data_IF_653811566608
#
_entry.id   IF_653811566608
#
_cell.length_a   1.000
_cell.length_b   1.000
_cell.length_c   1.000
_cell.angle_alpha   90.00
_cell.angle_beta   90.00
_cell.angle_gamma   90.00
#
_symmetry.space_group_name_H-M   'P 1'
#
loop_
_entity.id
_entity.type
_entity.pdbx_description
1 polymer ?
#
# COMPACT_ATOMS: atom_id res chain seq x y z
N UNK A 1 -9.79 -10.52 1.43
CA UNK A 1 -11.10 -9.26 1.62
C UNK A 1 -10.78 -8.69 -0.32
N UNK A 2 -11.80 -8.65 -0.77
CA UNK A 2 -11.51 -7.84 -1.91
C UNK A 2 -12.28 -6.71 -1.75
N UNK A 3 -11.78 -5.37 -1.85
CA UNK A 3 -11.92 -4.40 -1.33
C UNK A 3 -12.38 -3.58 -2.81
N UNK A 4 -11.56 -4.06 -3.89
CA UNK A 4 -12.18 -3.27 -5.17
C UNK A 4 -13.81 -3.94 -5.55
N UNK A 5 -13.59 -5.00 -5.99
CA UNK A 5 -15.57 -5.60 -5.66
C UNK A 5 -16.20 -4.71 -4.58
N UNK A 6 -16.06 -5.05 -3.40
CA UNK A 6 -16.76 -4.10 -2.37
C UNK A 6 -17.27 -2.91 -2.56
N UNK A 7 -16.03 -2.20 -3.49
CA UNK A 7 -16.93 -0.77 -3.76
C UNK A 7 -17.39 -0.67 -4.84
N UNK A 8 -17.24 -1.34 -5.80
CA UNK A 8 -17.96 -1.57 -7.12
C UNK A 8 -19.46 -1.55 -6.36
N UNK A 9 -19.89 -3.13 -5.35
CA UNK A 9 -21.15 -2.96 -4.65
C UNK A 9 -21.90 -1.85 -4.29
N UNK A 10 -20.66 -1.26 -3.54
CA UNK A 10 -21.42 -0.08 -2.67
C UNK A 10 -21.87 1.06 -3.81
N UNK A 11 -20.73 1.15 -5.04
CA UNK A 11 -21.14 2.34 -6.43
C UNK A 11 -22.37 2.10 -6.55
N UNK A 12 -22.91 0.56 -6.94
CA UNK A 12 -24.10 -0.32 -7.08
C UNK A 12 -25.16 0.38 -6.62
N UNK A 13 -25.77 1.00 -5.37
CA UNK A 13 -26.05 1.02 -3.97
C UNK A 13 -26.98 2.55 -4.77
N UNK A 14 -26.45 3.52 -5.69
CA UNK A 14 -26.46 4.74 -5.88
C UNK A 14 -27.75 4.87 -7.05
N UNK A 15 -29.41 5.48 -6.81
CA UNK A 15 -30.30 5.17 -7.34
C UNK A 15 -30.18 5.72 -8.72
N UNK A 16 -31.01 5.60 -9.59
CA UNK A 16 -31.51 6.48 -10.58
C UNK A 16 -31.56 7.69 -10.48
N UNK A 17 -31.16 8.71 -11.06
CA UNK A 17 -30.93 10.34 -11.46
C UNK A 17 -29.77 10.84 -9.52
N UNK A 18 -29.64 9.91 -9.03
CA UNK A 18 -28.63 10.44 -7.99
C UNK A 18 -27.17 10.09 -8.54
N UNK A 19 -26.20 10.82 -8.00
CA UNK A 19 -24.89 11.05 -7.75
C UNK A 19 -24.00 10.81 -6.33
N UNK A 20 -22.81 10.21 -6.64
CA UNK A 20 -22.22 10.40 -5.37
C UNK A 20 -20.72 10.97 -5.77
N UNK A 21 -19.54 11.06 -4.64
CA UNK A 21 -18.93 11.05 -4.56
C UNK A 21 -17.62 10.48 -4.26
N UNK A 22 -16.11 10.93 -4.44
CA UNK A 22 -15.38 9.39 -3.91
C UNK A 22 -15.08 9.77 -2.50
N UNK A 23 -15.41 11.06 -2.28
CA UNK A 23 -15.27 11.13 -0.62
C UNK A 23 -16.30 10.18 0.37
N UNK A 24 -17.71 10.23 -0.42
CA UNK A 24 -18.70 8.81 0.12
C UNK A 24 -18.33 7.77 0.28
N UNK A 25 -18.20 7.39 -0.71
CA UNK A 25 -17.89 6.12 -1.37
C UNK A 25 -16.52 5.10 -0.08
N UNK A 26 -15.52 6.82 -0.09
CA UNK A 26 -14.56 6.01 1.35
C UNK A 26 -14.96 6.02 2.47
N UNK A 27 -15.83 7.09 2.45
CA UNK A 27 -16.64 7.34 4.33
C UNK A 27 -17.26 5.81 4.33
N UNK A 28 -17.51 5.58 3.54
CA UNK A 28 -18.72 4.15 3.31
C UNK A 28 -17.65 3.00 3.19
N UNK A 29 -16.61 3.08 2.80
CA UNK A 29 -15.57 1.97 2.96
C UNK A 29 -15.10 1.73 4.75
N UNK A 30 -15.33 3.34 4.97
CA UNK A 30 -14.81 3.19 6.55
C UNK A 30 -13.63 4.14 6.64
N UNK A 31 -13.00 4.74 5.94
CA UNK A 31 -12.05 5.48 5.85
C UNK A 31 -11.54 6.66 4.65
N UNK A 32 -11.93 8.03 4.97
CA UNK A 32 -11.93 9.03 4.07
C UNK A 32 -10.50 8.97 3.42
N UNK A 33 -9.58 8.58 3.74
CA UNK A 33 -7.86 7.92 2.59
C UNK A 33 -8.40 7.25 1.67
N UNK A 34 -9.08 6.51 1.78
CA UNK A 34 -9.43 5.63 0.31
C UNK A 34 -10.16 6.69 -0.95
N UNK A 35 -10.17 7.66 -1.07
CA UNK A 35 -10.76 8.82 -1.62
C UNK A 35 -9.88 9.05 -3.56
N UNK A 36 -8.86 8.72 -3.24
CA UNK A 36 -7.77 8.38 -4.46
C UNK A 36 -7.86 6.67 -4.58
N UNK A 37 -7.77 6.14 -3.86
CA UNK A 37 -8.23 4.89 -4.41
C UNK A 37 -9.73 4.36 -5.43
N UNK A 38 -10.32 5.03 -4.50
CA UNK A 38 -11.76 5.16 -5.16
C UNK A 38 -11.65 5.34 -6.35
N UNK A 39 -11.01 6.74 -6.91
CA UNK A 39 -10.83 7.36 -7.84
C UNK A 39 -10.24 6.63 -8.62
N UNK A 40 -9.00 6.13 -8.79
CA UNK A 40 -8.60 5.15 -9.21
C UNK A 40 -9.56 4.34 -10.15
N UNK A 41 -9.60 3.22 -8.99
CA UNK A 41 -10.73 2.05 -9.28
C UNK A 41 -12.14 2.55 -10.40
N UNK A 42 -12.31 3.49 -10.26
CA UNK A 42 -13.57 4.29 -11.07
C UNK A 42 -12.93 4.52 -12.27
N UNK A 43 -11.79 5.10 -12.39
CA UNK A 43 -11.44 5.33 -13.85
C UNK A 43 -10.50 4.26 -14.37
N UNK A 44 -10.38 3.11 -13.48
CA UNK A 44 -9.90 1.80 -14.40
C UNK A 44 -10.74 0.81 -14.23
N UNK A 45 -12.20 1.22 -14.13
CA UNK A 45 -12.84 -0.10 -14.15
C UNK A 45 -13.52 -0.24 -15.60
N UNK A 46 -13.27 -2.04 -15.58
CA UNK A 46 -13.02 -2.93 -16.98
C UNK A 46 -14.99 -2.99 -17.46
N UNK A 47 -15.57 -2.73 -16.53
CA UNK A 47 -16.68 -2.73 -16.78
C UNK A 47 -17.54 -1.15 -16.81
N UNK A 48 -17.53 -0.78 -17.80
CA UNK A 48 -18.26 0.84 -17.19
C UNK A 48 -19.56 1.07 -17.80
N UNK A 49 -20.49 -0.22 -18.54
CA UNK A 49 -21.78 -0.48 -18.75
C UNK A 49 -22.87 -0.70 -17.60
N UNK A 50 -21.98 -2.49 -16.82
CA UNK A 50 -22.35 -2.67 -15.75
C UNK A 50 -22.10 -2.18 -14.56
N UNK A 51 -21.36 -1.30 -14.41
CA UNK A 51 -20.57 -0.71 -12.77
C UNK A 51 -21.11 0.80 -13.36
N UNK A 52 -21.77 1.76 -12.77
CA UNK A 52 -22.38 3.07 -12.52
C UNK A 52 -21.27 3.99 -12.21
N UNK A 53 -19.87 4.01 -12.38
CA UNK A 53 -18.47 4.51 -12.25
C UNK A 53 -18.67 6.13 -12.90
N UNK A 54 -19.88 6.65 -14.18
CA UNK A 54 -19.93 7.52 -14.53
C UNK A 54 -20.63 8.68 -13.14
N UNK A 55 -21.44 7.89 -12.18
CA UNK A 55 -22.23 8.77 -11.01
C UNK A 55 -21.12 8.83 -10.02
N UNK A 56 -20.20 9.06 -10.28
CA UNK A 56 -18.92 9.29 -9.33
C UNK A 56 -18.35 10.91 -9.46
N UNK A 57 -18.71 11.80 -8.81
CA UNK A 57 -17.72 13.19 -9.13
C UNK A 57 -17.06 13.99 -7.48
N UNK A 58 -16.43 15.16 -8.12
CA UNK A 58 -15.82 15.55 -6.66
C UNK A 58 -16.80 16.23 -6.26
N UNK A 59 -16.08 16.50 -4.57
CA UNK A 59 -16.95 16.74 -3.58
C UNK A 59 -17.66 17.84 -3.65
N UNK A 60 -17.27 19.24 -4.55
CA UNK A 60 -17.92 19.90 -5.19
C UNK A 60 -18.51 20.12 -6.28
N UNK A 61 -19.09 18.60 -6.74
CA UNK A 61 -19.88 18.56 -7.81
C UNK A 61 -19.46 18.52 -9.29
N UNK A 62 -18.05 19.06 -9.12
CA UNK A 62 -17.43 19.13 -10.47
C UNK A 62 -17.01 17.10 -11.32
N UNK A 63 -17.00 17.36 -11.91
CA UNK A 63 -16.78 15.82 -13.18
C UNK A 63 -15.63 15.85 -12.97
N UNK A 64 -15.16 14.31 -12.59
CA UNK A 64 -13.55 13.86 -12.47
C UNK A 64 -13.74 13.33 -13.99
N UNK A 65 -12.56 12.35 -13.85
CA UNK A 65 -12.31 11.44 -15.27
C UNK A 65 -13.20 10.40 -15.21
N UNK A 66 -13.39 9.39 -16.30
CA UNK A 66 -13.74 8.48 -16.91
C UNK A 66 -13.31 7.43 -17.87
N UNK A 67 -13.15 6.57 -17.93
CA UNK A 67 -12.59 5.62 -18.55
C UNK A 67 -12.97 5.69 -20.17
N UNK A 68 -14.11 6.16 -20.26
CA UNK A 68 -14.91 6.16 -21.67
C UNK A 68 -14.79 7.51 -22.43
N UNK A 69 -13.96 8.70 -21.30
CA UNK A 69 -13.69 9.92 -21.77
C UNK A 69 -15.30 10.59 -21.10
N UNK A 70 -14.57 12.11 -21.12
CA UNK A 70 -15.65 13.13 -20.52
C UNK A 70 -17.43 13.19 -20.86
N UNK A 71 -16.90 13.36 -21.90
CA UNK A 71 -18.43 13.31 -22.87
C UNK A 71 -19.22 11.88 -22.53
N UNK A 72 -18.71 11.01 -23.00
CA UNK A 72 -19.73 9.69 -22.58
C UNK A 72 -20.45 9.92 -21.32
N UNK A 73 -19.48 10.11 -19.75
CA UNK A 73 -19.76 10.51 -19.12
C UNK A 73 -21.21 11.49 -18.64
N UNK A 74 -20.94 12.27 -19.62
CA UNK A 74 -22.18 13.89 -19.71
C UNK A 74 -23.34 13.20 -19.66
N UNK A 75 -23.00 11.92 -21.43
CA UNK A 75 -24.59 11.55 -21.61
C UNK A 75 -24.93 10.52 -21.25
N UNK A 76 -24.05 9.97 -20.37
CA UNK A 76 -24.72 8.86 -19.73
C UNK A 76 -24.93 9.28 -18.26
N UNK A 77 -24.80 10.84 -18.13
CA UNK A 77 -25.58 11.27 -16.59
C UNK A 77 -27.01 12.07 -17.13
N UNK A 78 -27.30 12.47 -18.34
CA UNK A 78 -27.84 13.15 -19.29
C UNK A 78 -29.38 11.93 -18.90
N UNK A 79 -28.47 10.79 -19.35
CA UNK A 79 -29.61 9.25 -19.90
C UNK A 79 -30.38 9.20 -18.35
N UNK A 80 -29.52 9.58 -17.10
CA UNK A 80 -29.74 9.57 -15.64
C UNK A 80 -30.77 10.38 -15.34
N UNK A 81 -30.91 11.15 -16.14
CA UNK A 81 -31.73 12.55 -15.30
C UNK A 81 -31.08 13.97 -14.54
N UNK A 82 -29.75 13.96 -15.01
CA UNK A 82 -28.32 14.40 -14.03
C UNK A 82 -27.91 15.55 -15.03
N UNK A 83 -28.67 16.89 -14.64
CA UNK A 83 -27.82 17.42 -15.54
C UNK A 83 -26.41 18.65 -15.18
N UNK A 84 -25.71 18.53 -16.53
CA UNK A 84 -24.23 19.15 -16.26
C UNK A 84 -23.97 20.97 -17.03
N UNK A 85 -23.68 21.25 -16.45
CA UNK A 85 -23.43 22.68 -16.49
C UNK A 85 -22.33 23.22 -16.28
N UNK A 86 -20.91 23.92 -17.26
CA UNK A 86 -20.08 24.17 -16.99
C UNK A 86 -18.93 22.34 -16.14
N UNK A 87 -19.34 21.41 -16.52
CA UNK A 87 -18.09 20.69 -15.97
C UNK A 87 -18.93 20.08 -14.65
N UNK A 88 -19.95 20.55 -14.01
CA UNK A 88 -20.60 20.62 -12.69
C UNK A 88 -21.60 20.21 -12.89
N UNK A 89 -22.30 19.37 -12.06
CA UNK A 89 -23.66 18.74 -11.95
C UNK A 89 -24.57 19.69 -11.00
N UNK A 90 -25.47 19.75 -12.01
CA UNK A 90 -26.43 20.93 -11.59
C UNK A 90 -27.07 20.56 -10.35
N UNK A 91 -27.56 21.99 -9.12
CA UNK A 91 -28.64 21.27 -8.55
C UNK A 91 -28.01 19.95 -7.52
N UNK A 92 -26.50 19.95 -7.46
CA UNK A 92 -25.54 19.16 -6.77
C UNK A 92 -26.36 18.45 -5.56
N UNK A 93 -26.65 19.40 -4.57
CA UNK A 93 -27.39 19.15 -3.50
C UNK A 93 -28.18 17.94 -3.40
N UNK A 94 -29.28 18.68 -4.41
CA UNK A 94 -30.72 17.32 -4.44
C UNK A 94 -30.55 16.39 -4.74
N UNK A 95 -29.38 15.93 -6.08
CA UNK A 95 -28.76 14.52 -6.53
C UNK A 95 -27.92 13.95 -6.03
N UNK A 96 -27.26 14.43 -5.15
CA UNK A 96 -26.38 13.95 -4.06
C UNK A 96 -26.79 12.92 -3.20
N UNK A 97 -26.07 11.90 -3.16
CA UNK A 97 -26.08 10.17 -2.39
C UNK A 97 -24.90 9.73 -1.69
N UNK A 98 -25.52 9.66 -0.07
CA UNK A 98 -24.44 8.98 0.74
C UNK A 98 -25.17 8.04 1.55
N UNK A 99 -26.08 7.67 1.32
CA UNK A 99 -26.87 6.56 2.46
C UNK A 99 -26.52 5.29 2.01
N UNK A 100 -25.27 4.73 1.48
CA UNK A 100 -24.34 3.84 1.43
C UNK A 100 -25.00 2.28 2.17
N UNK A 101 -25.49 1.51 2.44
CA UNK A 101 -25.76 -0.08 3.28
C UNK A 101 -24.03 -0.61 3.22
N UNK A 102 -23.27 -0.14 4.32
CA UNK A 102 -22.12 -0.48 3.83
C UNK A 102 -21.67 -1.12 5.64
N UNK A 103 -20.46 -2.27 5.73
CA UNK A 103 -20.20 -2.77 6.70
C UNK A 103 -18.87 -1.80 7.43
N UNK A 104 -18.27 -0.97 6.84
CA UNK A 104 -17.07 -0.31 6.74
C UNK A 104 -15.78 -0.94 7.20
N UNK A 105 -15.84 -2.25 5.88
CA UNK A 105 -14.44 -2.66 5.64
C UNK A 105 -13.28 -2.16 6.15
N UNK A 106 -12.81 -0.97 5.99
CA UNK A 106 -11.62 -0.17 6.42
C UNK A 106 -11.61 -0.14 7.86
N UNK A 107 -12.36 0.47 8.23
CA UNK A 107 -12.91 0.20 9.75
C UNK A 107 -12.46 -0.70 10.30
N UNK A 108 -12.76 -2.22 9.84
CA UNK A 108 -12.81 -3.68 10.56
C UNK A 108 -11.39 -3.85 10.07
N UNK A 109 -10.15 -3.67 8.83
CA UNK A 109 -8.92 -3.74 8.77
C UNK A 109 -8.05 -2.87 9.83
N UNK A 110 -8.67 -1.33 10.17
CA UNK A 110 -8.31 -0.64 11.13
C UNK A 110 -7.90 -1.33 12.31
N UNK A 111 -9.68 -1.80 13.27
CA UNK A 111 -9.52 -2.28 14.26
C UNK A 111 -8.22 -3.44 14.13
N UNK A 112 -7.71 -4.47 13.27
CA UNK A 112 -7.25 -5.54 12.97
C UNK A 112 -5.83 -5.17 13.57
N UNK A 113 -5.56 -3.91 12.52
CA UNK A 113 -4.30 -3.46 12.84
C UNK A 113 -3.90 -2.64 14.33
N UNK A 114 -4.70 -2.04 14.70
CA UNK A 114 -4.10 -1.62 16.37
C UNK A 114 -4.45 -3.11 17.20
N UNK A 115 -5.41 -4.26 16.78
CA UNK A 115 -4.87 -5.26 17.73
C UNK A 115 -3.83 -6.06 17.71
N UNK A 116 -3.30 -6.03 16.40
CA UNK A 116 -1.86 -6.72 16.58
C UNK A 116 -0.50 -6.16 16.56
N UNK A 117 -1.30 -4.48 16.31
CA UNK A 117 0.18 -3.80 16.89
C UNK A 117 0.63 -4.30 18.57
N UNK A 118 0.16 -4.22 19.47
CA UNK A 118 0.57 -4.31 20.70
C UNK A 118 1.27 -5.63 20.59
N UNK A 119 1.50 -6.78 19.74
CA UNK A 119 2.41 -7.91 19.26
C UNK A 119 3.61 -7.44 19.04
N UNK A 120 3.95 -6.16 18.57
CA UNK A 120 5.43 -6.04 17.86
C UNK A 120 6.34 -5.35 19.37
N UNK A 121 7.28 -6.05 18.86
CA UNK A 121 8.52 -6.60 19.63
C UNK A 121 9.51 -5.35 19.01
N UNK A 122 9.83 -4.77 19.47
CA UNK A 122 11.31 -3.76 19.27
C UNK A 122 12.81 -4.18 19.72
N UNK A 123 12.73 -5.30 20.47
CA UNK A 123 13.82 -6.16 20.75
C UNK A 123 14.48 -7.02 19.69
N UNK A 124 15.56 -7.20 19.86
CA UNK A 124 16.32 -8.49 18.64
C UNK A 124 15.64 -9.70 19.39
N UNK A 125 15.05 -10.47 18.67
CA UNK A 125 15.00 -11.98 18.92
C UNK A 125 16.00 -13.17 18.47
N UNK A 126 16.97 -12.49 17.99
CA UNK A 126 17.86 -13.06 17.37
C UNK A 126 19.38 -12.85 17.63
N UNK A 127 20.25 -14.14 17.61
CA UNK A 127 21.73 -14.26 18.32
C UNK A 127 22.83 -13.77 16.92
N UNK A 128 22.55 -14.09 16.19
CA UNK A 128 23.26 -14.40 14.83
C UNK A 128 22.01 -14.09 13.75
N UNK A 129 23.24 -13.79 12.44
CA UNK A 129 22.15 -13.26 11.15
C UNK A 129 23.16 -14.04 10.19
N UNK A 130 22.34 -15.31 9.57
CA UNK A 130 22.85 -15.39 8.01
C UNK A 130 22.15 -15.56 6.88
N UNK A 131 21.00 -15.10 6.96
CA UNK A 131 20.26 -14.90 6.26
C UNK A 131 19.24 -13.62 6.04
N UNK A 132 19.62 -13.18 5.39
CA UNK A 132 18.38 -11.59 5.02
C UNK A 132 17.77 -11.79 3.65
N UNK A 133 15.84 -11.51 3.62
CA UNK A 133 15.25 -12.12 2.41
C UNK A 133 15.00 -10.06 2.09
N UNK A 134 14.76 -9.94 1.10
CA UNK A 134 14.33 -8.76 0.41
C UNK A 134 13.06 -9.13 0.09
N UNK A 135 11.54 -8.19 0.03
CA UNK A 135 10.44 -8.90 -0.73
C UNK A 135 10.02 -7.27 -1.45
N UNK A 136 9.11 -7.50 -2.82
CA UNK A 136 8.75 -6.17 -3.91
C UNK A 136 7.94 -6.79 -4.10
N UNK A 137 6.92 -5.80 -4.63
CA UNK A 137 5.67 -6.10 -5.98
C UNK A 137 5.81 -5.40 -6.65
N UNK A 138 5.79 -5.76 -7.85
CA UNK A 138 5.86 -5.03 -8.55
C UNK A 138 4.16 -4.83 -9.54
N UNK A 139 3.95 -3.72 -9.65
CA UNK A 139 2.30 -3.75 -10.12
C UNK A 139 2.43 -3.04 -11.80
N UNK A 140 1.33 -3.99 -12.28
CA UNK A 140 0.71 -3.37 -14.25
C UNK A 140 0.41 -2.24 -13.83
N UNK A 141 0.50 -1.18 -14.67
CA UNK A 141 -0.15 0.06 -14.66
C UNK A 141 -1.66 0.07 -14.46
N UNK A 142 -2.52 -1.08 -14.95
CA UNK A 142 -3.79 -1.45 -14.49
C UNK A 142 -3.71 -2.07 -12.85
N UNK A 143 -4.77 -1.43 -12.07
CA UNK A 143 -4.32 -2.31 -11.37
C UNK A 143 -5.37 -4.09 -11.27
N UNK A 144 -6.03 -4.27 -12.43
CA UNK A 144 -6.65 -5.31 -12.48
C UNK A 144 -6.02 -6.46 -13.42
N UNK A 145 -4.57 -6.10 -13.71
CA UNK A 145 -3.64 -6.66 -14.68
C UNK A 145 -2.80 -7.66 -13.58
N UNK A 146 -2.46 -8.89 -13.45
CA UNK A 146 -1.47 -9.33 -12.57
C UNK A 146 -0.21 -8.64 -12.33
N UNK A 147 -0.31 -8.42 -11.17
CA UNK A 147 0.96 -7.79 -10.23
C UNK A 147 1.84 -9.21 -9.97
N UNK A 148 3.27 -8.77 -10.46
CA UNK A 148 4.44 -9.96 -9.78
C UNK A 148 5.35 -9.71 -8.37
N UNK A 149 4.85 -10.59 -7.31
CA UNK A 149 6.00 -10.29 -6.45
C UNK A 149 7.12 -11.37 -6.51
N UNK A 150 8.19 -10.81 -5.81
CA UNK A 150 9.33 -11.12 -5.15
C UNK A 150 10.14 -11.37 -4.64
N UNK A 151 10.69 -12.71 -3.70
CA UNK A 151 11.58 -12.96 -2.48
C UNK A 151 12.71 -12.94 -2.78
N UNK A 152 14.10 -12.32 -2.79
CA UNK A 152 15.39 -12.69 -3.03
C UNK A 152 16.05 -12.68 -1.57
N UNK A 153 16.68 -14.12 -1.27
CA UNK A 153 17.69 -14.40 -0.02
C UNK A 153 18.79 -14.54 -0.37
N UNK A 154 19.45 -13.40 0.69
CA UNK A 154 21.09 -13.61 0.42
C UNK A 154 21.68 -13.83 1.87
N UNK A 155 22.20 -14.85 1.48
CA UNK A 155 23.61 -14.38 2.91
C UNK A 155 24.00 -13.65 3.38
N UNK A 156 24.20 -13.65 4.55
CA UNK A 156 24.29 -11.98 5.39
C UNK A 156 25.39 -11.80 5.34
N UNK A 157 26.92 -12.75 4.87
CA UNK A 157 28.65 -12.70 5.07
C UNK A 157 28.91 -12.37 3.90
N UNK A 158 28.62 -12.87 2.85
CA UNK A 158 28.92 -12.86 1.43
C UNK A 158 28.53 -11.99 0.59
N UNK A 159 26.59 -11.99 1.27
CA UNK A 159 25.97 -11.12 -0.12
C UNK A 159 25.90 -11.46 -1.40
N UNK A 160 25.86 -13.35 -1.48
CA UNK A 160 25.32 -13.86 -2.46
C UNK A 160 24.04 -14.44 -2.23
N UNK A 161 23.17 -14.29 -3.45
CA UNK A 161 21.84 -15.24 -3.51
C UNK A 161 21.79 -16.01 -3.22
N UNK A 162 20.97 -16.78 -2.42
CA UNK A 162 20.78 -18.27 -1.72
C UNK A 162 19.76 -18.66 -2.57
N UNK A 163 18.81 -17.99 -2.58
CA UNK A 163 17.71 -18.47 -2.96
C UNK A 163 16.74 -16.77 -3.60
N UNK A 164 15.89 -17.15 -4.97
CA UNK A 164 14.86 -16.46 -5.42
C UNK A 164 13.60 -16.97 -6.29
N UNK A 165 12.84 -16.30 -5.74
CA UNK A 165 11.62 -16.87 -5.96
C UNK A 165 10.49 -16.02 -6.51
N UNK A 166 9.09 -15.78 -7.25
CA UNK A 166 8.45 -14.70 -8.13
C UNK A 166 6.93 -15.15 -7.67
N UNK A 167 5.62 -14.73 -7.63
CA UNK A 167 4.54 -15.37 -7.74
C UNK A 167 3.47 -13.97 -8.59
N UNK A 168 2.78 -14.69 -9.30
CA UNK A 168 1.80 -14.07 -9.99
C UNK A 168 0.75 -13.46 -9.36
N UNK A 169 -0.24 -12.77 -9.19
CA UNK A 169 -1.36 -13.16 -8.59
C UNK A 169 -2.11 -11.77 -9.39
N UNK A 170 -3.74 -11.11 -9.24
CA UNK A 170 -4.70 -10.68 -9.40
C UNK A 170 -4.51 -9.42 -8.37
N UNK A 171 -4.27 -8.27 -8.01
CA UNK A 171 -4.58 -7.50 -7.04
C UNK A 171 -6.01 -7.01 -6.39
N UNK A 172 -6.38 -7.63 -5.49
CA UNK A 172 -7.90 -7.34 -4.90
C UNK A 172 -7.82 -6.06 -4.04
N UNK A 173 -6.72 -5.68 -3.75
CA UNK A 173 -6.94 -4.43 -2.70
C UNK A 173 -6.03 -3.41 -3.37
N UNK A 174 -6.84 -2.13 -3.63
CA UNK A 174 -5.80 -0.99 -4.13
C UNK A 174 -4.51 -0.11 -3.10
N UNK A 175 -3.66 0.67 -4.13
CA UNK A 175 -3.07 1.32 -2.95
C UNK A 175 -3.84 2.37 -2.06
N UNK A 176 -4.58 2.25 -0.96
CA UNK A 176 -4.60 3.11 0.01
C UNK A 176 -3.57 3.57 1.10
N UNK A 177 -2.68 4.59 1.19
CA UNK A 177 -2.08 5.24 2.38
C UNK A 177 -2.38 4.28 3.80
N UNK A 178 -1.15 3.63 4.72
CA UNK A 178 -1.61 3.03 5.68
C UNK A 178 -2.15 1.87 5.73
N UNK A 179 -2.72 1.27 4.68
CA UNK A 179 -3.08 -0.32 4.15
C UNK A 179 -2.34 -0.96 3.46
N UNK A 180 -1.08 -0.77 2.98
CA UNK A 180 -0.21 -1.25 2.19
C UNK A 180 -0.40 -2.54 2.44
N UNK A 181 -0.18 -3.38 3.08
CA UNK A 181 -0.10 -4.52 4.00
C UNK A 181 -1.09 -5.40 3.31
N UNK A 182 -2.41 -5.07 3.12
CA UNK A 182 -3.52 -6.15 2.43
C UNK A 182 -3.52 -5.81 0.93
N UNK A 183 -2.35 -5.12 0.58
CA UNK A 183 -1.99 -5.22 -1.04
C UNK A 183 -1.11 -6.58 -1.35
N UNK A 184 0.05 -6.34 -0.54
CA UNK A 184 1.24 -6.93 -0.38
C UNK A 184 1.19 -8.24 0.58
N UNK A 185 0.83 -8.12 1.25
CA UNK A 185 0.83 -9.69 2.55
C UNK A 185 0.66 -10.93 1.82
N UNK A 186 -0.74 -10.74 0.90
CA UNK A 186 -1.13 -12.12 0.30
C UNK A 186 0.44 -12.36 -0.60
N UNK A 187 1.17 -11.56 -1.49
CA UNK A 187 2.16 -11.63 -2.44
C UNK A 187 3.29 -12.52 -1.23
N UNK A 188 3.69 -11.98 -0.22
CA UNK A 188 4.37 -12.10 0.76
C UNK A 188 4.53 -14.22 1.21
N UNK A 189 3.05 -14.31 1.04
CA UNK A 189 2.45 -15.41 2.20
C UNK A 189 2.46 -16.50 1.30
N UNK A 190 2.20 -16.65 -0.24
CA UNK A 190 2.79 -17.68 -1.25
C UNK A 190 4.12 -17.51 -1.57
N UNK A 191 4.70 -16.23 -1.24
CA UNK A 191 6.59 -16.70 -1.64
C UNK A 191 6.89 -17.61 -0.46
N UNK A 192 6.70 -17.37 0.82
CA UNK A 192 6.88 -17.85 2.00
C UNK A 192 6.50 -18.98 2.19
N UNK A 193 5.78 -19.60 1.30
CA UNK A 193 4.78 -21.22 1.12
C UNK A 193 6.02 -21.83 0.13
N UNK A 194 6.86 -21.17 -0.80
CA UNK A 194 7.47 -21.79 -1.80
C UNK A 194 8.74 -21.80 -1.16
N UNK A 195 9.36 -20.89 -0.76
CA UNK A 195 10.66 -20.92 -0.50
C UNK A 195 10.95 -22.09 0.74
N UNK A 196 12.48 -22.68 -0.18
CA UNK A 196 12.92 -23.64 1.39
C UNK A 196 14.13 -22.75 2.33
N UNK A 197 14.53 -22.00 2.07
CA UNK A 197 15.47 -20.67 3.29
C UNK A 197 14.53 -20.19 3.67
N UNK A 198 14.37 -20.77 4.91
CA UNK A 198 13.48 -19.78 6.05
C UNK A 198 14.46 -18.34 6.70
N UNK A 199 14.13 -17.34 5.64
CA UNK A 199 14.90 -15.98 6.13
C UNK A 199 15.35 -15.91 7.70
N UNK A 200 16.59 -15.34 8.15
CA UNK A 200 16.74 -14.70 9.59
C UNK A 200 15.90 -13.35 9.95
N UNK A 201 15.88 -12.62 9.04
CA UNK A 201 15.73 -11.17 8.43
C UNK A 201 14.63 -11.07 7.36
N UNK A 202 13.71 -10.27 7.35
CA UNK A 202 12.68 -10.12 6.46
C UNK A 202 13.18 -8.91 6.15
N UNK A 203 13.08 -8.13 4.63
CA UNK A 203 13.03 -6.60 4.61
C UNK A 203 12.09 -6.14 3.59
N UNK A 204 11.43 -5.29 3.46
CA UNK A 204 9.72 -4.77 2.85
C UNK A 204 10.23 -3.53 2.15
N UNK A 205 9.71 -3.09 1.15
CA UNK A 205 9.72 -2.07 0.63
C UNK A 205 8.38 -1.01 0.93
N UNK A 206 8.38 -0.38 2.39
CA UNK A 206 7.67 -0.20 3.29
C UNK A 206 7.84 0.32 4.58
N UNK A 207 7.17 0.94 5.88
CA UNK A 207 7.27 1.10 6.70
C UNK A 207 7.40 0.58 7.91
N UNK A 208 8.14 0.40 9.38
CA UNK A 208 7.47 -0.35 10.25
C UNK A 208 6.66 0.55 11.21
N UNK A 209 7.56 0.88 12.18
CA UNK A 209 7.02 1.56 13.33
C UNK A 209 6.83 3.06 12.83
N UNK A 210 7.02 3.37 12.12
CA UNK A 210 7.30 5.18 10.90
C UNK A 210 6.15 5.03 10.41
N UNK A 211 5.15 4.63 10.84
CA UNK A 211 3.54 4.85 10.98
C UNK A 211 2.43 5.33 11.29
N UNK A 212 1.18 6.06 10.81
CA UNK A 212 0.73 6.62 11.78
C UNK A 212 0.13 6.08 13.62
N UNK A 213 -0.05 4.83 13.21
CA UNK A 213 -0.40 4.12 14.41
C UNK A 213 0.95 3.28 14.44
N UNK A 214 2.03 3.26 14.51
CA UNK A 214 3.23 2.38 14.52
C UNK A 214 2.80 1.38 14.32
N UNK A 215 2.24 1.16 13.37
CA UNK A 215 2.28 -0.93 12.75
C UNK A 215 2.21 -0.39 11.14
N UNK A 216 3.47 -0.22 10.23
CA UNK A 216 3.45 -0.28 8.94
C UNK A 216 3.08 -1.73 8.52
N UNK A 217 3.49 -1.65 7.23
CA UNK A 217 3.82 -3.13 6.40
C UNK A 217 4.53 -4.34 7.08
N UNK A 218 6.11 -3.67 7.67
CA UNK A 218 6.91 -4.20 8.18
C UNK A 218 6.59 -4.80 9.84
N UNK A 219 5.97 -4.20 10.25
CA UNK A 219 5.55 -4.52 11.35
C UNK A 219 4.35 -5.60 11.52
N UNK A 220 3.18 -5.54 10.36
CA UNK A 220 2.03 -6.70 10.40
C UNK A 220 3.03 -7.93 9.83
N UNK A 221 3.23 -7.60 8.58
CA UNK A 221 4.31 -9.14 8.39
C UNK A 221 4.94 -9.70 8.70
N UNK A 222 6.21 -9.06 10.00
CA UNK A 222 6.62 -9.85 11.18
C UNK A 222 6.19 -10.35 12.23
N UNK A 223 4.73 -9.29 12.17
CA UNK A 223 3.67 -10.50 13.30
C UNK A 223 3.32 -11.48 12.59
N UNK A 224 2.80 -11.79 11.37
CA UNK A 224 2.05 -12.42 10.97
C UNK A 224 2.58 -13.65 10.92
N UNK A 225 3.99 -13.15 10.45
CA UNK A 225 5.55 -14.82 10.12
C UNK A 225 6.06 -14.89 10.86
N UNK A 226 6.14 -14.43 12.20
CA UNK A 226 6.79 -14.43 13.14
C UNK A 226 8.41 -14.32 12.84
N UNK A 227 8.91 -13.73 11.94
CA UNK A 227 9.82 -13.28 11.60
C UNK A 227 10.45 -12.19 11.85
N UNK A 228 12.06 -11.61 12.17
CA UNK A 228 12.24 -10.06 12.17
C UNK A 228 12.32 -9.61 10.81
N UNK A 229 11.65 -7.90 11.01
CA UNK A 229 11.44 -7.63 9.99
C UNK A 229 12.04 -5.83 10.10
N UNK A 230 11.96 -5.51 8.60
CA UNK A 230 12.52 -4.28 9.04
C UNK A 230 12.07 -3.61 7.43
N UNK A 231 11.72 -2.23 7.54
CA UNK A 231 10.82 -1.85 6.80
C UNK A 231 11.81 -0.24 6.20
N UNK A 232 12.15 -0.53 5.15
CA UNK A 232 12.72 0.65 4.50
C UNK A 232 12.06 1.54 3.00
N UNK A 233 11.89 2.05 3.64
CA UNK A 233 11.03 2.90 2.80
C UNK A 233 11.38 3.94 1.75
N UNK A 234 11.59 4.28 0.71
CA UNK A 234 11.84 5.14 -0.55
C UNK A 234 11.42 6.16 -0.07
N UNK A 235 10.36 6.88 0.19
CA UNK A 235 9.31 8.16 0.88
C UNK A 235 8.86 7.98 2.18
N UNK A 236 9.38 8.96 3.21
CA UNK A 236 8.64 9.18 4.63
C UNK A 236 7.50 9.38 4.44
N UNK A 237 6.26 8.41 5.20
CA UNK A 237 5.22 8.48 5.08
C UNK A 237 4.72 9.10 6.53
N UNK A 238 4.99 9.09 7.35
CA UNK A 238 5.07 9.91 9.21
C UNK A 238 6.12 10.32 9.64
N UNK A 239 5.97 11.05 10.43
CA UNK A 239 7.42 11.57 11.69
C UNK A 239 7.81 12.68 10.72
N UNK A 240 8.69 13.44 11.71
CA UNK A 240 9.61 14.63 11.31
C UNK A 240 11.08 14.18 11.19
N UNK A 241 11.85 14.38 10.14
CA UNK A 241 12.81 14.49 10.39
C UNK A 241 14.01 15.07 11.09
N UNK A 242 14.80 15.05 11.79
CA UNK A 242 15.67 16.16 12.33
C UNK A 242 17.17 15.84 11.70
N UNK A 243 18.05 17.30 11.98
CA UNK A 243 18.94 17.45 11.61
C UNK A 243 20.14 16.11 11.46
N UNK A 244 20.28 15.14 12.50
CA UNK A 244 20.83 13.71 13.03
C UNK A 244 20.37 13.02 11.91
N UNK A 245 19.31 13.24 11.23
CA UNK A 245 18.71 12.14 10.54
C UNK A 245 17.75 11.36 10.95
N UNK A 246 17.48 11.11 12.62
CA UNK A 246 16.20 10.40 13.51
C UNK A 246 15.07 11.24 12.51
N UNK A 247 14.21 10.09 12.52
CA UNK A 247 13.25 10.07 12.47
C UNK A 247 12.11 10.64 13.79
N UNK A 248 11.68 11.50 13.74
CA UNK A 248 10.49 11.28 15.56
C UNK A 248 9.15 11.55 15.40
N UNK A 249 8.49 11.32 16.28
CA UNK A 249 7.19 11.94 16.56
C UNK A 249 6.79 12.08 18.18
N UNK A 250 6.94 13.04 18.35
CA UNK A 250 6.90 14.15 19.72
C UNK A 250 8.53 13.47 19.73
N UNK A 251 8.39 12.98 20.64
CA UNK A 251 9.30 12.63 21.96
C UNK A 251 10.23 10.88 21.66
N UNK A 252 8.87 10.34 20.54
CA UNK A 252 9.12 8.88 19.88
C UNK A 252 9.98 8.83 18.52
N UNK A 253 11.34 8.25 18.75
CA UNK A 253 12.39 7.53 17.64
C UNK A 253 11.78 6.64 16.93
N UNK A 254 11.42 7.34 15.69
CA UNK A 254 10.55 5.96 15.13
C UNK A 254 11.40 5.26 13.89
N UNK A 255 12.84 5.91 13.87
CA UNK A 255 13.13 5.60 12.02
C UNK A 255 14.50 6.35 11.73
N UNK A 256 15.22 6.35 11.00
CA UNK A 256 16.41 7.26 10.90
C UNK A 256 16.11 7.22 8.86
N UNK A 257 16.61 8.54 8.55
CA UNK A 257 17.08 8.93 6.98
C UNK A 257 18.20 8.04 6.60
N UNK A 258 18.36 7.44 5.92
CA UNK A 258 19.90 6.75 5.69
C UNK A 258 20.41 7.28 4.15
N UNK A 259 21.24 7.82 3.96
CA UNK A 259 22.08 7.91 2.83
C UNK A 259 23.33 7.39 2.64
N UNK A 260 22.73 6.58 1.34
CA UNK A 260 24.26 5.14 1.33
C UNK A 260 25.64 5.87 0.53
N UNK A 261 25.34 6.95 0.22
CA UNK A 261 26.61 7.75 0.08
C UNK A 261 26.59 9.31 0.13
N UNK A 262 27.21 10.40 0.17
CA UNK A 262 27.05 11.59 -0.21
C UNK A 262 26.42 11.97 -1.31
N UNK A 263 27.07 11.10 -2.29
CA UNK A 263 26.27 11.43 -3.66
C UNK A 263 24.89 11.14 -3.85
N UNK A 264 24.53 10.33 -2.47
CA UNK A 264 22.41 10.05 -2.93
C UNK A 264 22.11 11.29 -2.07
N UNK A 265 20.89 11.83 -2.51
CA UNK A 265 20.30 13.45 -2.45
C UNK A 265 18.98 13.10 -1.89
N UNK A 266 18.46 11.61 -1.78
CA UNK A 266 17.43 11.24 -1.74
C UNK A 266 17.35 10.05 -0.81
N UNK A 267 17.13 10.12 1.15
CA UNK A 267 17.69 9.32 1.81
C UNK A 267 16.49 7.82 1.46
N UNK A 268 17.05 6.70 1.82
CA UNK A 268 15.67 5.54 2.17
C UNK A 268 15.48 6.17 3.81
N UNK A 269 14.34 5.76 4.31
CA UNK A 269 13.88 5.67 5.58
C UNK A 269 14.20 4.35 6.37
N UNK A 270 14.71 4.03 7.17
CA UNK A 270 14.64 2.41 7.76
C UNK A 270 13.72 2.96 9.19
N UNK A 271 12.89 2.00 9.35
CA UNK A 271 11.99 1.49 10.72
C UNK A 271 11.73 0.49 11.09
N UNK A 272 12.16 -0.18 12.33
CA UNK A 272 11.98 -1.89 12.80
C UNK A 272 10.80 -1.99 12.71
N UNK A 273 10.53 -3.64 12.24
CA UNK A 273 8.87 -3.87 12.25
C UNK A 273 8.80 -4.50 13.32
N UNK A 274 9.61 -5.73 13.28
CA UNK A 274 9.00 -6.45 14.41
C UNK A 274 10.27 -7.66 14.64
N UNK A 275 10.60 -7.85 15.81
CA UNK A 275 11.78 -8.43 17.09
C UNK A 275 12.50 -8.39 16.40
N UNK A 276 13.24 -6.57 15.73
CA UNK A 276 14.36 -6.32 15.84
C UNK A 276 14.28 -4.81 16.35
N UNK A 277 15.45 -4.41 17.16
CA UNK A 277 15.53 -2.76 17.23
C UNK A 277 16.02 -2.32 16.07
N UNK A 278 15.77 -0.64 16.17
CA UNK A 278 16.21 0.26 15.49
C UNK A 278 17.85 0.32 15.45
N UNK A 279 18.23 0.19 16.24
CA UNK A 279 20.11 -0.13 16.11
C UNK A 279 20.69 -1.29 15.07
N UNK A 280 19.85 -2.29 15.36
CA UNK A 280 19.94 -3.46 14.25
C UNK A 280 19.38 -3.18 13.11
N UNK A 281 18.52 -2.66 12.83
CA UNK A 281 17.88 -2.39 11.33
C UNK A 281 18.75 -1.59 10.98
N UNK A 282 18.92 -0.63 11.63
CA UNK A 282 19.84 0.88 10.99
C UNK A 282 21.23 0.01 10.48
N UNK A 283 22.21 -0.73 11.59
CA UNK A 283 23.08 -1.91 10.78
C UNK A 283 23.31 -2.42 9.91
N UNK A 284 22.21 -3.23 9.83
CA UNK A 284 21.53 -4.42 8.64
C UNK A 284 21.85 -3.89 7.34
N UNK A 285 21.00 -2.92 7.19
CA UNK A 285 20.52 -1.99 6.45
C UNK A 285 21.70 -1.04 6.11
N UNK A 286 22.41 -0.95 6.83
CA UNK A 286 24.34 0.05 6.40
C UNK A 286 25.00 -1.13 5.44
N UNK A 287 25.25 -1.97 6.12
CA UNK A 287 25.92 -3.22 5.41
C UNK A 287 25.46 -3.33 4.44
N UNK A 288 24.20 -3.71 4.29
CA UNK A 288 24.18 -4.17 3.08
C UNK A 288 23.49 -3.83 1.58
N UNK A 289 24.08 -2.13 2.01
CA UNK A 289 23.72 -1.17 1.39
C UNK A 289 24.74 -0.73 0.26
N UNK A 290 24.92 -1.24 -1.11
CA UNK A 290 26.09 -0.30 -1.25
C UNK A 290 25.76 0.72 -3.14
N UNK A 291 24.04 0.52 -2.71
CA UNK A 291 23.21 1.67 -3.95
C UNK A 291 22.16 1.97 -2.29
N UNK A 292 21.11 3.17 -3.05
CA UNK A 292 20.17 4.15 -2.40
C UNK A 292 19.77 2.68 -1.31
N UNK A 293 19.20 1.30 -1.97
CA UNK A 293 18.66 0.60 -1.46
C UNK A 293 19.22 -0.68 -1.34
N UNK A 294 19.11 -1.40 0.25
CA UNK A 294 20.40 -2.31 0.61
C UNK A 294 19.74 -3.34 -0.85
N UNK A 295 20.67 -4.45 -0.91
CA UNK A 295 21.31 -5.55 -1.67
C UNK A 295 20.27 -6.27 -1.91
N UNK A 296 18.93 -7.16 -0.91
CA UNK A 296 18.46 -7.43 -1.09
C UNK A 296 16.94 -7.07 -1.66
N UNK A 297 16.55 -5.82 -1.58
CA UNK A 297 15.12 -5.11 -1.38
C UNK A 297 15.65 -4.70 -3.30
N UNK A 298 17.06 -4.11 -3.76
CA UNK A 298 17.38 -3.85 -4.64
C UNK A 298 17.10 -5.45 -5.84
N UNK A 299 17.47 -6.29 -5.81
CA UNK A 299 17.30 -7.70 -6.57
C UNK A 299 15.72 -8.11 -6.33
N UNK A 300 15.04 -8.05 -5.21
CA UNK A 300 13.62 -8.41 -5.37
C UNK A 300 12.90 -7.10 -6.55
N UNK A 301 13.45 -6.01 -5.91
CA UNK A 301 12.68 -4.73 -7.49
C UNK A 301 12.82 -4.92 -8.50
N UNK A 302 14.13 -5.47 -8.59
CA UNK A 302 14.81 -5.87 -10.36
C UNK A 302 14.36 -7.06 -10.97
N UNK A 303 13.85 -7.90 -9.80
CA UNK A 303 13.46 -9.41 -10.42
C UNK A 303 11.65 -9.62 -10.48
N UNK A 304 11.06 -8.41 -9.52
CA UNK A 304 9.82 -8.04 -9.70
C UNK A 304 9.51 -7.80 -10.77
N UNK A 305 9.79 -6.34 -11.27
CA UNK A 305 10.06 -5.74 -12.47
C UNK A 305 10.00 -6.59 -14.06
N UNK A 306 11.59 -7.35 -14.07
CA UNK A 306 11.83 -7.99 -15.14
C UNK A 306 10.70 -8.80 -15.44
N UNK A 307 10.62 -9.35 -14.03
CA UNK A 307 9.68 -10.81 -14.47
C UNK A 307 7.81 -10.47 -14.65
N UNK A 308 7.53 -8.74 -14.71
CA UNK A 308 6.46 -8.61 -14.95
C UNK A 308 5.93 -7.87 -16.66
N UNK A 309 7.15 -7.66 -17.36
CA UNK A 309 7.43 -7.48 -18.50
C UNK A 309 7.10 -9.17 -19.26
#
# INVERSE_FOLDING_TARGET
MDLISYTYDLVRQIPPGRVSTYGAVAEALGDIRAARAVGRMMNQNPNADTMPCYKIVYSDGRLGGFGLGIEDKIRRLREDNIEVVDGRIKDFDKVFFNDFKTSYPLKKLRRQQLEMRDKVSLNNSFTEVNTVAGFDVAYPKSDFDTACGAIVIMDYHSIEVVEEEVVYSKTMFPYIPTYLVFRELPFLEKLMAKIDVKPDILMVDGNGIMHPIKFGLACQAGVTLDIPCIGVAKKRLYGKVREDNWVVDDDMILGYAFYASYKVRKPVYISPGHNISLESSINIVKKLSRFKNPEPLRRAHILATSSLL
#
